data_IF_403241573517
#
_entry.id   IF_403241573517
#
_cell.length_a   1.000
_cell.length_b   1.000
_cell.length_c   1.000
_cell.angle_alpha   90.00
_cell.angle_beta   90.00
_cell.angle_gamma   90.00
#
_symmetry.space_group_name_H-M   'P 1'
#
loop_
_entity.id
_entity.type
_entity.pdbx_description
1 polymer ?
#
# COMPACT_ATOMS: atom_id res chain seq x y z
N UNK A 1 -30.91 50.71 7.89
CA UNK A 1 -30.86 51.66 6.74
C UNK A 1 -30.25 52.21 6.25
N UNK A 2 -30.70 53.04 5.34
CA UNK A 2 -29.49 53.43 4.36
C UNK A 2 -29.52 52.33 2.76
N UNK A 3 -29.90 52.23 2.12
CA UNK A 3 -29.92 51.70 0.85
C UNK A 3 -29.57 52.85 -0.52
N UNK A 4 -28.74 53.20 -1.21
CA UNK A 4 -28.44 53.87 -2.25
C UNK A 4 -28.38 52.80 -3.13
N UNK A 5 -29.55 53.28 -4.25
CA UNK A 5 -28.96 52.25 -5.44
C UNK A 5 -28.62 53.50 -7.08
N UNK A 6 -27.79 52.69 -7.16
CA UNK A 6 -26.74 53.47 -7.79
C UNK A 6 -27.12 52.99 -9.64
N UNK A 7 -27.38 53.71 -10.63
CA UNK A 7 -27.15 53.18 -12.62
C UNK A 7 -26.76 53.14 -13.15
N UNK A 8 -26.54 51.85 -13.68
CA UNK A 8 -25.95 52.46 -15.10
C UNK A 8 -26.28 51.27 -15.86
N UNK A 9 -26.61 50.84 -17.29
CA UNK A 9 -27.13 50.79 -18.25
C UNK A 9 -26.53 50.98 -19.50
N UNK A 10 -25.73 50.16 -19.97
CA UNK A 10 -24.91 50.48 -21.12
C UNK A 10 -25.14 49.48 -22.46
N UNK A 11 -25.95 49.38 -23.30
CA UNK A 11 -25.47 48.74 -24.53
C UNK A 11 -24.60 48.70 -25.07
N UNK A 12 -24.72 47.41 -25.83
CA UNK A 12 -23.61 46.88 -27.15
C UNK A 12 -24.43 46.27 -27.59
N UNK A 13 -24.49 46.65 -28.97
CA UNK A 13 -25.22 46.04 -30.41
C UNK A 13 -24.16 45.34 -31.02
N UNK A 14 -24.31 44.05 -31.81
CA UNK A 14 -23.22 43.79 -32.73
C UNK A 14 -24.59 42.61 -33.39
N UNK A 15 -24.28 43.19 -34.97
CA UNK A 15 -25.05 41.99 -35.86
C UNK A 15 -24.23 41.83 -36.36
N UNK A 16 -24.87 41.23 -37.38
CA UNK A 16 -24.02 40.93 -39.09
C UNK A 16 -22.78 40.05 -39.30
N UNK A 17 -22.24 39.37 -39.85
CA UNK A 17 -22.90 38.27 -41.00
C UNK A 17 -22.34 36.89 -41.04
N UNK A 18 -23.74 35.99 -41.86
CA UNK A 18 -23.24 34.96 -41.96
C UNK A 18 -22.90 34.77 -43.89
N UNK A 19 -22.20 34.01 -44.36
CA UNK A 19 -22.08 33.39 -45.69
C UNK A 19 -20.83 32.98 -46.44
N UNK A 20 -21.11 31.32 -46.26
CA UNK A 20 -20.86 30.53 -46.85
C UNK A 20 -20.47 30.21 -48.33
N UNK A 21 -19.05 29.59 -49.12
CA UNK A 21 -19.26 28.70 -49.72
C UNK A 21 -17.93 27.63 -49.74
N UNK A 22 -18.89 26.57 -50.16
CA UNK A 22 -17.80 25.26 -50.66
C UNK A 22 -16.56 25.18 -51.34
N UNK A 23 -16.01 24.15 -50.88
CA UNK A 23 -15.66 22.84 -51.63
C UNK A 23 -14.27 22.36 -51.18
N UNK A 24 -14.18 20.80 -50.94
CA UNK A 24 -15.22 19.86 -51.81
C UNK A 24 -14.06 18.72 -52.02
N UNK A 25 -13.59 17.82 -51.76
CA UNK A 25 -12.75 16.69 -51.76
C UNK A 25 -13.49 15.17 -51.40
N UNK A 26 -13.94 13.94 -52.29
CA UNK A 26 -14.68 12.82 -52.38
C UNK A 26 -13.79 12.15 -51.88
N UNK A 27 -14.21 11.58 -50.85
CA UNK A 27 -13.14 9.71 -50.61
C UNK A 27 -14.81 8.79 -50.99
N UNK A 28 -14.70 7.82 -51.79
CA UNK A 28 -16.22 6.70 -52.49
C UNK A 28 -16.01 5.67 -51.48
N UNK A 29 -17.18 5.03 -50.74
CA UNK A 29 -17.08 3.95 -50.52
C UNK A 29 -17.39 2.66 -51.38
N UNK A 30 -16.76 1.14 -51.52
CA UNK A 30 -17.57 0.37 -51.03
C UNK A 30 -17.07 -0.94 -50.42
N UNK A 31 -17.41 -2.10 -49.86
CA UNK A 31 -18.72 -2.73 -50.18
C UNK A 31 -18.99 -3.73 -48.94
N UNK A 32 -19.88 -4.05 -48.69
CA UNK A 32 -20.70 -5.55 -47.76
C UNK A 32 -20.14 -6.70 -48.46
N UNK A 33 -19.57 -7.34 -47.93
CA UNK A 33 -20.03 -8.80 -47.65
C UNK A 33 -20.12 -9.52 -46.72
N UNK A 34 -21.27 -9.97 -45.92
CA UNK A 34 -21.59 -11.04 -44.91
C UNK A 34 -21.08 -12.13 -45.34
N UNK A 35 -20.75 -13.26 -45.15
CA UNK A 35 -20.56 -14.59 -44.82
C UNK A 35 -21.40 -15.33 -43.46
N UNK A 36 -21.70 -16.58 -43.86
CA UNK A 36 -22.72 -17.54 -43.15
C UNK A 36 -22.04 -17.91 -41.82
N UNK A 37 -22.59 -18.38 -40.85
CA UNK A 37 -22.42 -19.34 -39.91
C UNK A 37 -21.98 -20.56 -40.44
N UNK A 38 -21.49 -21.32 -40.15
CA UNK A 38 -20.85 -22.54 -40.01
C UNK A 38 -20.15 -22.80 -38.37
N UNK A 39 -20.27 -23.76 -37.24
CA UNK A 39 -21.26 -25.21 -36.80
C UNK A 39 -20.09 -25.76 -36.74
N UNK A 40 -19.24 -25.44 -35.82
CA UNK A 40 -18.20 -26.51 -35.29
C UNK A 40 -18.33 -26.49 -33.62
N UNK A 41 -19.00 -27.20 -33.16
CA UNK A 41 -18.33 -27.05 -31.71
C UNK A 41 -16.87 -27.85 -30.86
N UNK A 42 -16.36 -27.60 -31.24
CA UNK A 42 -15.06 -28.54 -29.76
C UNK A 42 -15.27 -28.94 -28.92
N UNK A 43 -15.56 -29.96 -28.77
CA UNK A 43 -15.56 -30.71 -27.59
C UNK A 43 -14.01 -30.65 -26.84
N UNK A 44 -13.39 -29.98 -26.08
CA UNK A 44 -12.55 -29.89 -25.17
C UNK A 44 -12.67 -30.75 -23.97
N UNK A 45 -12.21 -31.71 -24.10
CA UNK A 45 -11.98 -33.17 -23.24
C UNK A 45 -11.14 -32.11 -21.68
N UNK A 46 -11.98 -32.08 -21.13
CA UNK A 46 -11.39 -32.26 -19.66
C UNK A 46 -10.47 -32.88 -18.85
N UNK A 47 -9.44 -32.74 -19.43
CA UNK A 47 -8.50 -33.87 -18.65
C UNK A 47 -7.71 -33.05 -16.93
N UNK A 48 -8.36 -33.61 -16.28
CA UNK A 48 -7.82 -32.91 -15.17
C UNK A 48 -5.84 -32.74 -15.23
N UNK A 49 -5.64 -31.52 -14.94
CA UNK A 49 -4.65 -30.92 -14.32
C UNK A 49 -4.87 -29.67 -12.97
N UNK A 50 -4.90 -31.01 -11.90
CA UNK A 50 -4.68 -30.07 -10.50
C UNK A 50 -3.36 -29.67 -10.53
N UNK A 51 -2.92 -28.12 -10.96
CA UNK A 51 -1.86 -27.48 -10.97
C UNK A 51 -2.22 -27.13 -9.44
N UNK A 52 -0.68 -28.23 -8.82
CA UNK A 52 -0.19 -28.38 -7.55
C UNK A 52 0.20 -26.70 -7.86
N UNK A 53 -0.13 -25.70 -6.43
CA UNK A 53 0.75 -25.14 -6.22
C UNK A 53 2.09 -25.72 -6.16
N UNK A 54 3.45 -25.14 -6.48
CA UNK A 54 4.41 -25.64 -6.33
C UNK A 54 4.69 -24.66 -4.84
N UNK A 55 4.86 -25.31 -3.72
CA UNK A 55 5.27 -24.14 -2.36
C UNK A 55 6.62 -23.53 -2.83
N UNK A 56 6.71 -21.92 -2.42
CA UNK A 56 8.00 -21.18 -2.92
C UNK A 56 8.63 -22.02 -1.75
N UNK A 57 10.34 -22.44 -1.88
CA UNK A 57 11.45 -22.79 -1.02
C UNK A 57 11.08 -21.58 0.12
N UNK A 58 10.88 -22.54 0.63
CA UNK A 58 11.37 -21.81 2.71
C UNK A 58 12.68 -21.14 2.36
N UNK A 59 12.17 -20.14 2.79
CA UNK A 59 13.43 -19.00 2.98
C UNK A 59 13.81 -19.72 4.33
N UNK A 60 15.26 -19.72 4.15
CA UNK A 60 15.82 -20.41 5.63
C UNK A 60 15.84 -19.30 6.93
N UNK A 61 15.67 -19.88 8.40
CA UNK A 61 15.65 -18.95 8.78
C UNK A 61 16.76 -18.13 9.24
N UNK A 62 16.82 -16.49 9.74
CA UNK A 62 18.02 -16.11 10.24
C UNK A 62 18.68 -17.22 11.42
N UNK A 63 20.48 -17.45 11.40
CA UNK A 63 20.73 -18.22 12.62
C UNK A 63 21.15 -17.05 13.81
N UNK A 64 21.01 -15.57 13.48
CA UNK A 64 21.54 -14.74 14.22
C UNK A 64 20.89 -13.51 13.59
N UNK A 65 20.05 -12.83 14.48
CA UNK A 65 19.58 -11.70 14.00
C UNK A 65 19.90 -10.67 14.39
N UNK A 66 20.32 -9.70 13.59
CA UNK A 66 21.18 -8.34 13.93
C UNK A 66 20.01 -6.88 13.51
N UNK A 67 18.77 -7.35 13.08
CA UNK A 67 18.16 -6.21 12.03
C UNK A 67 16.78 -6.59 11.95
N UNK A 68 15.65 -5.56 12.28
CA UNK A 68 14.73 -5.50 12.16
C UNK A 68 14.16 -4.66 10.88
N UNK A 69 13.17 -4.88 9.86
CA UNK A 69 13.06 -4.32 9.18
C UNK A 69 10.84 -4.23 9.27
N UNK A 70 10.71 -2.92 9.82
CA UNK A 70 9.43 -2.86 9.87
C UNK A 70 8.38 -2.23 8.59
N UNK A 71 7.31 -3.07 7.79
CA UNK A 71 6.33 -2.00 7.26
C UNK A 71 5.58 -1.38 8.45
N UNK A 72 5.00 -0.70 8.16
CA UNK A 72 4.02 0.92 9.15
C UNK A 72 2.68 0.00 9.08
N UNK A 73 2.02 0.69 8.38
CA UNK A 73 0.69 0.51 7.99
C UNK A 73 -0.07 -0.66 8.38
N UNK A 74 -0.69 -1.14 9.24
CA UNK A 74 -1.13 -2.59 8.97
C UNK A 74 -0.27 -3.80 9.27
N UNK A 75 0.74 -3.28 9.95
CA UNK A 75 1.96 -3.93 10.63
C UNK A 75 1.94 -3.45 12.04
N UNK A 76 2.61 -2.13 12.35
CA UNK A 76 2.88 -1.63 13.84
C UNK A 76 1.40 -1.61 14.07
N UNK A 77 0.77 -0.78 13.42
CA UNK A 77 -0.66 -0.59 13.42
C UNK A 77 -2.01 -0.90 13.15
N UNK A 78 -2.85 -1.45 13.48
CA UNK A 78 -4.09 -1.59 12.30
C UNK A 78 -4.42 -0.21 11.88
N UNK A 79 -4.37 0.12 10.76
CA UNK A 79 -4.56 1.74 10.16
C UNK A 79 -5.85 1.28 8.98
N UNK A 80 -6.22 -0.03 8.50
CA UNK A 80 -6.97 -0.17 7.67
C UNK A 80 -8.00 0.39 7.15
N UNK A 81 -8.73 0.54 8.24
CA UNK A 81 -10.17 1.00 8.45
C UNK A 81 -9.86 2.63 8.35
N UNK A 82 -9.02 3.14 8.71
CA UNK A 82 -8.81 4.55 8.99
C UNK A 82 -8.56 5.22 7.08
N UNK A 83 -7.65 3.85 6.79
CA UNK A 83 -6.74 4.23 5.11
C UNK A 83 -8.36 4.20 3.97
N UNK A 84 -8.83 3.14 4.82
CA UNK A 84 -10.17 2.92 3.60
C UNK A 84 -11.14 3.47 3.67
N UNK A 85 -12.02 4.89 5.02
CA UNK A 85 -12.35 5.76 5.03
C UNK A 85 -11.84 6.99 4.21
N UNK A 86 -10.36 6.73 4.55
CA UNK A 86 -10.35 8.28 3.75
C UNK A 86 -9.92 8.42 2.43
N UNK A 87 -9.84 6.86 1.96
CA UNK A 87 -9.76 6.48 0.83
C UNK A 87 -11.30 6.50 0.01
N UNK A 88 -11.81 6.24 0.58
CA UNK A 88 -13.73 6.56 -0.03
C UNK A 88 -14.16 7.35 -0.19
N UNK A 89 -13.76 8.54 0.72
CA UNK A 89 -14.72 9.69 0.57
C UNK A 89 -14.04 10.61 -0.36
N UNK A 90 -12.38 10.56 -0.56
CA UNK A 90 -11.57 11.53 -1.21
C UNK A 90 -12.13 10.69 -3.05
N UNK A 91 -12.32 9.28 -2.82
CA UNK A 91 -12.69 9.28 -4.22
C UNK A 91 -14.06 9.24 -4.42
N UNK A 92 -14.93 9.08 -3.52
CA UNK A 92 -16.34 9.41 -4.10
C UNK A 92 -16.39 11.04 -4.13
N UNK A 93 -15.86 11.92 -3.74
CA UNK A 93 -15.84 12.95 -3.65
C UNK A 93 -15.50 13.36 -5.12
N UNK A 94 -14.08 13.19 -5.72
CA UNK A 94 -13.58 13.22 -6.73
C UNK A 94 -14.19 13.18 -8.17
N UNK A 95 -14.74 11.81 -7.85
CA UNK A 95 -15.41 10.75 -8.94
C UNK A 95 -16.71 10.28 -8.07
N UNK A 96 -18.04 10.70 -8.27
CA UNK A 96 -19.01 10.74 -7.04
C UNK A 96 -20.02 9.23 -7.54
N UNK A 97 -19.59 8.89 -9.41
CA UNK A 97 -20.23 7.89 -10.26
C UNK A 97 -19.15 6.53 -10.30
N UNK A 98 -18.44 6.92 -9.07
CA UNK A 98 -16.80 5.86 -9.21
C UNK A 98 -18.02 4.60 -8.87
N UNK A 99 -17.03 3.46 -9.59
CA UNK A 99 -17.95 1.41 -9.37
C UNK A 99 -19.17 1.72 -9.61
N UNK A 100 -19.20 2.50 -10.94
CA UNK A 100 -20.96 2.62 -11.39
C UNK A 100 -21.84 3.11 -10.42
N UNK A 101 -21.81 3.92 -9.49
CA UNK A 101 -22.34 3.99 -8.36
C UNK A 101 -22.58 3.27 -7.06
N UNK A 102 -21.97 1.58 -7.72
CA UNK A 102 -21.92 1.26 -6.89
C UNK A 102 -20.92 1.43 -4.87
N UNK A 103 -20.88 0.87 -3.95
CA UNK A 103 -20.53 1.42 -2.85
C UNK A 103 -19.15 0.46 -3.03
N UNK A 104 -17.73 1.38 -2.95
CA UNK A 104 -16.55 1.58 -2.46
C UNK A 104 -16.89 0.56 -0.94
N UNK A 105 -16.65 -0.86 -1.15
CA UNK A 105 -16.85 -1.94 0.70
C UNK A 105 -15.06 -1.77 0.17
N UNK A 106 -15.00 -2.68 1.78
CA UNK A 106 -13.51 -3.38 2.03
C UNK A 106 -13.26 -4.19 1.14
N UNK A 107 -13.86 -5.25 0.29
CA UNK A 107 -13.32 -6.31 -0.46
C UNK A 107 -12.94 -5.47 -1.46
N UNK A 108 -13.42 -4.59 -2.26
CA UNK A 108 -12.91 -3.98 -3.33
C UNK A 108 -12.03 -3.11 -2.55
N UNK A 109 -11.66 -2.43 -1.33
CA UNK A 109 -10.55 -1.75 -0.88
C UNK A 109 -9.31 -2.45 -0.58
N UNK A 110 -9.43 -3.53 -0.17
CA UNK A 110 -8.32 -4.66 0.09
C UNK A 110 -8.03 -4.83 -1.74
N UNK A 111 -8.58 -5.31 -2.79
CA UNK A 111 -7.94 -5.80 -4.31
C UNK A 111 -7.92 -4.60 -4.78
N UNK A 112 -7.86 -3.50 -4.88
CA UNK A 112 -7.72 -2.33 -5.52
C UNK A 112 -6.61 -1.29 -4.67
N UNK A 113 -6.60 -1.48 -3.39
CA UNK A 113 -5.91 0.11 -2.73
C UNK A 113 -4.94 -0.41 -1.65
N UNK A 114 -5.15 -1.08 -0.67
CA UNK A 114 -4.24 -1.67 0.71
C UNK A 114 -2.72 -2.34 0.00
N UNK A 115 -2.08 -1.56 0.21
CA UNK A 115 -0.76 -1.96 0.17
C UNK A 115 -0.09 -1.35 -0.93
N UNK A 116 -0.91 -0.41 -1.35
CA UNK A 116 -0.38 -0.14 -2.96
C UNK A 116 0.05 1.90 -2.53
N UNK A 117 0.91 2.13 -3.69
CA UNK A 117 1.69 3.49 -3.33
C UNK A 117 0.45 4.38 -4.24
N UNK A 118 0.18 5.50 -4.00
CA UNK A 118 -0.50 6.44 -4.59
C UNK A 118 -0.34 6.78 -5.91
N UNK A 119 0.59 6.70 -6.24
CA UNK A 119 1.31 6.54 -7.71
C UNK A 119 0.55 5.62 -9.00
N UNK A 120 0.40 4.15 -8.06
CA UNK A 120 0.18 3.54 -8.77
C UNK A 120 -2.06 3.02 -8.46
N UNK A 121 -2.06 3.57 -7.66
CA UNK A 121 -3.69 4.00 -7.10
C UNK A 121 -4.21 4.71 -8.47
N UNK A 122 -3.34 6.19 -8.61
CA UNK A 122 -3.67 6.70 -9.24
C UNK A 122 -4.09 6.30 -11.01
N UNK A 123 -2.81 5.82 -11.19
CA UNK A 123 -2.49 5.48 -12.47
C UNK A 123 -3.87 4.30 -13.03
N UNK A 124 -4.37 3.60 -12.30
CA UNK A 124 -5.34 2.73 -12.26
C UNK A 124 -6.91 3.48 -12.23
N UNK A 125 -7.01 4.40 -10.70
CA UNK A 125 -8.68 4.69 -10.72
C UNK A 125 -8.76 6.32 -11.69
N UNK A 126 -7.64 7.16 -12.28
CA UNK A 126 -7.57 8.35 -12.09
C UNK A 126 -6.32 8.32 -14.16
N UNK A 127 -6.25 7.62 -14.32
CA UNK A 127 -5.18 7.94 -15.11
C UNK A 127 -5.56 8.65 -16.08
N UNK A 128 -6.32 9.25 -16.31
CA UNK A 128 -6.61 10.93 -17.15
C UNK A 128 -6.59 12.19 -16.45
N UNK A 129 -6.66 11.72 -15.11
CA UNK A 129 -6.23 13.18 -14.03
C UNK A 129 -5.15 13.90 -14.42
N UNK A 130 -5.03 15.39 -14.35
CA UNK A 130 -3.67 16.16 -14.58
C UNK A 130 -2.64 15.96 -13.13
N UNK A 131 -1.90 15.81 -13.05
CA UNK A 131 -0.66 15.71 -12.22
C UNK A 131 -1.33 16.48 -11.03
N UNK A 132 -1.67 18.06 -10.87
CA UNK A 132 -1.57 18.87 -10.08
C UNK A 132 -3.03 18.37 -9.38
N UNK A 133 -3.89 17.71 -9.65
CA UNK A 133 -5.53 17.48 -9.56
C UNK A 133 -5.56 16.31 -8.67
N UNK A 134 -4.06 14.98 -8.85
CA UNK A 134 -3.98 14.00 -8.54
C UNK A 134 -2.82 14.23 -6.89
N UNK A 135 -2.15 15.37 -7.55
CA UNK A 135 -1.30 15.67 -6.24
C UNK A 135 -2.41 16.29 -4.81
N UNK A 136 -3.56 17.47 -5.26
CA UNK A 136 -4.25 17.95 -4.35
C UNK A 136 -5.45 16.91 -4.21
N UNK A 137 -5.41 16.25 -4.32
CA UNK A 137 -6.48 14.88 -4.16
C UNK A 137 -5.63 13.95 -3.51
N UNK A 138 -4.54 13.73 -3.46
CA UNK A 138 -3.77 13.34 -2.41
C UNK A 138 -3.30 13.66 -1.02
N UNK A 139 -2.90 15.03 -1.00
CA UNK A 139 -2.66 15.72 -0.24
C UNK A 139 -4.17 16.12 1.02
N UNK A 140 -5.32 15.89 0.31
CA UNK A 140 -6.19 16.19 0.97
C UNK A 140 -6.69 14.76 1.66
N UNK A 141 -6.70 13.09 1.14
CA UNK A 141 -6.78 11.85 1.70
C UNK A 141 -5.61 11.93 3.00
N UNK A 142 -5.10 12.30 2.62
CA UNK A 142 -3.56 12.13 3.57
C UNK A 142 -3.78 13.16 4.69
N UNK A 143 -4.21 14.26 4.57
CA UNK A 143 -4.69 15.55 5.54
C UNK A 143 -5.82 14.28 6.26
N UNK A 144 -6.72 14.02 5.67
CA UNK A 144 -7.95 13.49 6.59
C UNK A 144 -7.66 12.05 7.14
N UNK A 145 -6.79 11.09 6.80
CA UNK A 145 -6.30 10.46 7.57
C UNK A 145 -5.80 10.92 8.62
N UNK A 146 -4.58 11.71 8.61
CA UNK A 146 -4.10 11.85 9.55
C UNK A 146 -4.93 13.04 10.87
N UNK A 147 -5.92 13.49 10.21
CA UNK A 147 -7.62 13.96 11.28
C UNK A 147 -8.26 12.86 11.99
N UNK A 148 -8.10 11.64 11.27
CA UNK A 148 -9.18 10.91 12.32
C UNK A 148 -8.56 9.47 12.56
N UNK A 149 -7.55 9.36 12.27
CA UNK A 149 -5.84 8.65 12.70
C UNK A 149 -5.27 9.08 14.83
N UNK A 150 -6.23 9.42 15.21
CA UNK A 150 -5.47 10.60 16.70
C UNK A 150 -5.56 9.42 17.81
N UNK A 151 -6.17 7.97 17.70
CA UNK A 151 -6.43 7.50 18.57
C UNK A 151 -6.16 5.79 18.70
N UNK A 152 -4.87 5.57 17.90
CA UNK A 152 -4.62 4.51 16.95
C UNK A 152 -3.83 3.46 18.29
N UNK A 153 -3.15 2.73 18.67
CA UNK A 153 -2.54 1.48 19.17
C UNK A 153 -1.72 0.28 18.43
N UNK A 154 -0.92 0.60 19.35
CA UNK A 154 0.13 -0.37 18.36
C UNK A 154 -0.11 -1.95 18.11
N UNK A 155 0.13 -2.91 17.79
CA UNK A 155 -0.32 -4.26 17.38
C UNK A 155 0.22 -4.76 18.73
N UNK A 156 -0.55 -5.60 19.03
CA UNK A 156 -0.36 -6.35 20.71
C UNK A 156 0.85 -6.94 20.19
N UNK A 157 1.88 -7.27 21.64
CA UNK A 157 3.19 -7.44 21.76
C UNK A 157 4.42 -6.61 21.13
N UNK A 158 3.90 -5.40 20.68
CA UNK A 158 5.13 -4.69 19.49
C UNK A 158 6.24 -4.00 20.53
N UNK A 159 5.40 -3.90 21.51
CA UNK A 159 6.17 -3.53 22.84
C UNK A 159 7.63 -4.66 23.57
N UNK A 160 6.72 -5.26 23.32
CA UNK A 160 7.75 -6.45 23.90
C UNK A 160 9.01 -7.09 22.76
N UNK A 161 8.17 -6.74 21.68
CA UNK A 161 9.73 -7.07 20.30
C UNK A 161 10.20 -5.95 20.31
N UNK A 162 10.42 -4.71 20.59
CA UNK A 162 11.33 -3.65 20.78
C UNK A 162 11.91 -3.40 21.68
N UNK A 163 11.36 -3.76 22.99
CA UNK A 163 12.20 -4.07 24.28
C UNK A 163 13.06 -5.33 23.97
N UNK A 164 12.96 -6.10 23.39
CA UNK A 164 13.81 -7.78 22.53
C UNK A 164 14.35 -7.37 21.69
N UNK A 165 14.45 -6.49 20.52
CA UNK A 165 15.75 -5.50 20.01
C UNK A 165 16.85 -4.70 20.90
N UNK A 166 16.25 -4.03 22.08
CA UNK A 166 17.07 -3.46 22.91
C UNK A 166 18.00 -4.28 24.10
N UNK A 167 17.56 -5.32 24.22
CA UNK A 167 18.46 -6.24 25.29
C UNK A 167 19.93 -6.30 23.99
N UNK A 168 21.12 -6.18 24.79
CA UNK A 168 21.90 -6.09 24.77
C UNK A 168 22.91 -6.95 25.73
N UNK A 169 23.85 -7.82 25.78
CA UNK A 169 24.58 -8.68 26.94
C UNK A 169 26.47 -9.09 26.22
N UNK A 170 27.04 -9.60 26.92
CA UNK A 170 28.12 -9.97 26.73
C UNK A 170 28.39 -10.70 25.00
N UNK A 171 27.09 -11.11 24.63
CA UNK A 171 27.56 -12.49 23.59
C UNK A 171 26.45 -11.54 22.49
N UNK A 172 25.48 -10.52 22.57
CA UNK A 172 24.47 -10.15 21.54
C UNK A 172 24.09 -8.70 22.24
N UNK A 173 24.74 -8.08 20.96
CA UNK A 173 24.46 -6.66 20.23
C UNK A 173 23.19 -6.25 20.26
N UNK A 174 22.82 -5.15 20.68
CA UNK A 174 21.54 -4.62 20.36
C UNK A 174 20.91 -4.98 18.54
N UNK A 175 19.89 -5.05 18.71
CA UNK A 175 19.44 -5.48 17.11
C UNK A 175 19.10 -3.91 16.63
N UNK A 176 19.79 -3.68 15.31
CA UNK A 176 18.58 -2.59 14.29
C UNK A 176 17.67 -2.42 14.27
N UNK A 177 16.67 -1.25 14.84
CA UNK A 177 15.68 -1.36 14.02
C UNK A 177 15.27 -0.17 12.60
N UNK A 178 14.26 -0.28 11.93
CA UNK A 178 14.37 0.68 10.85
C UNK A 178 12.73 0.04 10.27
N UNK A 179 11.95 1.25 9.99
CA UNK A 179 10.51 0.80 9.24
C UNK A 179 10.89 1.56 7.74
N UNK A 180 10.39 0.56 6.65
CA UNK A 180 10.30 0.98 5.64
C UNK A 180 8.73 0.65 5.52
N UNK A 181 7.95 1.96 4.60
CA UNK A 181 6.80 2.10 4.44
C UNK A 181 6.07 2.86 3.01
N UNK A 182 5.29 2.51 1.95
CA UNK A 182 5.25 3.20 1.39
C UNK A 182 4.48 4.20 1.68
N UNK A 183 3.86 4.47 2.80
CA UNK A 183 3.24 5.71 2.52
C UNK A 183 4.17 6.94 3.18
N UNK A 184 3.21 8.52 2.49
CA UNK A 184 3.84 9.60 2.98
C UNK A 184 4.52 9.73 3.84
N UNK A 185 6.03 10.51 3.83
CA UNK A 185 6.78 10.89 5.31
C UNK A 185 5.91 11.50 6.31
N UNK A 186 5.01 12.55 5.84
CA UNK A 186 3.91 13.51 7.15
C UNK A 186 2.73 12.03 7.82
N UNK A 187 2.16 11.41 7.11
CA UNK A 187 1.33 10.10 7.61
C UNK A 187 2.21 9.20 8.37
N UNK A 188 3.71 8.63 8.28
CA UNK A 188 4.33 8.20 8.59
C UNK A 188 5.03 8.99 10.32
N UNK A 189 5.49 10.11 10.14
CA UNK A 189 5.60 11.05 11.16
C UNK A 189 4.79 11.17 12.19
N UNK A 190 2.93 11.10 11.41
CA UNK A 190 1.84 11.31 12.34
C UNK A 190 1.57 9.94 13.01
N UNK A 191 1.90 8.96 12.18
CA UNK A 191 1.76 7.70 12.93
C UNK A 191 2.76 6.89 14.00
N UNK A 192 3.93 7.49 13.48
CA UNK A 192 5.03 7.30 14.84
C UNK A 192 4.48 8.67 16.26
N UNK A 193 4.33 9.60 15.83
CA UNK A 193 3.98 10.43 16.82
C UNK A 193 2.81 9.47 17.50
N UNK A 194 1.43 9.13 16.79
CA UNK A 194 0.42 8.78 17.89
C UNK A 194 0.66 7.80 18.42
N UNK A 195 1.26 6.62 18.12
CA UNK A 195 2.08 5.69 18.74
C UNK A 195 2.86 5.50 19.81
N UNK A 196 3.66 6.57 19.71
CA UNK A 196 4.72 7.13 21.08
C UNK A 196 6.25 6.20 20.43
N UNK A 197 6.06 6.25 19.10
CA UNK A 197 7.47 5.44 18.76
C UNK A 197 8.27 6.31 17.77
N UNK A 198 8.15 7.87 17.72
CA UNK A 198 8.70 8.46 16.94
C UNK A 198 10.27 8.64 17.74
N UNK A 199 10.74 8.86 18.62
CA UNK A 199 11.83 8.91 19.27
C UNK A 199 13.16 7.71 19.07
N UNK A 200 12.13 6.55 19.14
CA UNK A 200 12.91 5.78 18.47
C UNK A 200 13.62 5.51 16.65
N UNK A 201 12.26 5.66 16.32
CA UNK A 201 12.34 5.59 14.63
C UNK A 201 12.58 6.65 14.06
N UNK A 202 12.64 8.22 14.34
CA UNK A 202 12.35 9.19 13.72
C UNK A 202 13.58 9.23 12.30
N UNK A 203 14.77 8.98 12.74
CA UNK A 203 15.48 9.31 11.57
C UNK A 203 16.37 7.83 11.53
N UNK A 204 15.08 6.17 11.60
CA UNK A 204 15.26 5.28 10.91
C UNK A 204 14.38 5.11 10.19
N UNK A 205 14.15 5.81 9.22
CA UNK A 205 12.68 5.05 8.04
C UNK A 205 12.90 5.56 6.74
N UNK A 206 12.65 4.79 6.20
CA UNK A 206 12.78 4.47 4.72
C UNK A 206 11.68 5.02 3.84
N UNK A 207 11.25 5.88 3.11
CA UNK A 207 9.68 5.96 2.76
C UNK A 207 9.83 5.54 1.25
N UNK A 208 9.12 4.93 0.75
CA UNK A 208 9.06 4.44 -0.59
C UNK A 208 8.91 5.03 -1.85
N UNK A 209 8.27 6.53 -1.16
CA UNK A 209 7.72 7.71 -2.24
C UNK A 209 9.23 8.15 -2.56
N UNK A 210 10.07 8.16 -1.78
CA UNK A 210 11.30 8.62 -1.83
C UNK A 210 12.39 8.16 -2.39
N UNK A 211 12.18 6.50 -2.85
CA UNK A 211 12.94 5.80 -3.44
C UNK A 211 12.54 6.17 -4.96
N UNK A 212 13.60 5.62 -5.87
CA UNK A 212 13.36 5.15 -7.33
C UNK A 212 12.13 4.81 -7.71
N UNK A 213 12.20 3.42 -6.83
CA UNK A 213 10.81 2.12 -7.17
C UNK A 213 10.38 2.55 -5.80
N UNK A 214 9.34 2.10 -5.55
CA UNK A 214 8.29 1.81 -4.45
C UNK A 214 7.97 0.50 -4.01
N UNK A 215 7.15 -0.24 -3.05
CA UNK A 215 6.94 -1.65 -3.05
C UNK A 215 6.29 -1.23 -4.06
N UNK A 216 5.95 -2.47 -5.27
CA UNK A 216 6.44 -3.81 -4.19
C UNK A 216 7.98 -4.20 -5.10
N UNK A 217 8.49 -3.05 -5.56
CA UNK A 217 10.28 -3.53 -6.08
C UNK A 217 11.04 -3.40 -4.29
N UNK A 218 12.23 -4.29 -4.83
CA UNK A 218 13.03 -4.32 -3.27
C UNK A 218 13.49 -3.13 -2.44
N UNK A 219 13.55 -2.69 -3.40
CA UNK A 219 14.65 -1.09 -3.80
C UNK A 219 14.25 -0.28 -2.23
N UNK A 220 13.18 -0.12 -1.53
CA UNK A 220 12.94 0.34 0.13
C UNK A 220 13.53 -0.48 0.60
N UNK A 221 13.25 -2.32 1.02
CA UNK A 221 14.00 -3.16 1.60
C UNK A 221 15.83 -2.80 1.83
N UNK A 222 16.25 -2.85 0.27
CA UNK A 222 17.55 -2.75 -0.46
C UNK A 222 18.08 -1.17 0.00
N UNK A 223 17.37 -0.57 0.51
CA UNK A 223 17.75 1.08 1.29
C UNK A 223 17.68 0.72 2.64
N UNK A 224 16.96 0.45 3.24
CA UNK A 224 16.65 0.00 4.68
C UNK A 224 17.93 -0.73 5.57
N UNK A 225 18.13 -2.54 4.30
CA UNK A 225 19.24 -2.61 4.73
C UNK A 225 20.71 -2.33 4.29
N UNK A 226 20.93 -1.20 3.69
CA UNK A 226 22.23 -0.22 3.29
C UNK A 226 22.24 1.21 4.47
N UNK A 227 21.64 1.26 4.89
CA UNK A 227 21.42 2.11 5.87
C UNK A 227 21.46 1.35 7.39
N UNK A 228 21.13 0.21 7.41
CA UNK A 228 21.76 -0.37 8.78
C UNK A 228 22.42 -0.89 8.62
N UNK A 229 23.72 -1.06 7.52
CA UNK A 229 24.79 -1.56 6.90
C UNK A 229 24.74 -2.71 7.35
N UNK A 230 23.44 -3.93 6.79
CA UNK A 230 23.49 -4.99 7.28
C UNK A 230 23.08 -5.72 6.05
N UNK A 231 23.47 -7.36 6.13
CA UNK A 231 23.11 -8.06 5.31
C UNK A 231 21.93 -8.70 5.38
N UNK A 232 20.69 -8.77 4.00
CA UNK A 232 19.61 -9.62 4.49
C UNK A 232 19.39 -10.97 5.15
N UNK A 233 20.60 -11.57 4.81
CA UNK A 233 20.69 -13.08 5.47
C UNK A 233 20.80 -12.64 7.69
N UNK A 234 20.88 -11.70 7.71
CA UNK A 234 20.99 -11.28 9.68
C UNK A 234 19.91 -10.60 9.47
N UNK A 235 18.54 -10.12 9.03
CA UNK A 235 18.07 -9.67 9.31
C UNK A 235 16.43 -10.38 9.06
N UNK A 236 15.30 -9.23 9.58
CA UNK A 236 13.82 -9.63 9.29
C UNK A 236 13.18 -9.09 8.94
N UNK A 237 12.32 -9.34 8.28
CA UNK A 237 11.03 -8.33 7.75
C UNK A 237 9.41 -8.65 8.54
N UNK A 238 9.20 -7.65 8.65
CA UNK A 238 7.36 -7.70 9.02
C UNK A 238 6.89 -6.99 8.25
N UNK A 239 5.47 -7.54 7.96
CA UNK A 239 4.82 -7.14 6.32
C UNK A 239 3.14 -7.84 6.93
N UNK A 240 2.28 -7.25 6.26
CA UNK A 240 0.52 -7.26 5.82
C UNK A 240 0.41 -7.44 5.02
N UNK A 241 1.14 -6.74 3.55
CA UNK A 241 0.00 -6.72 2.19
C UNK A 241 1.37 -7.90 1.13
N UNK A 242 0.38 -8.07 0.07
CA UNK A 242 0.90 -8.55 -0.87
C UNK A 242 2.48 -7.91 -1.29
N UNK A 243 2.13 -6.56 -1.48
CA UNK A 243 3.42 -6.15 -2.42
C UNK A 243 4.62 -5.77 -1.02
N UNK A 244 4.36 -5.51 0.11
CA UNK A 244 5.32 -5.12 0.87
C UNK A 244 6.26 -6.89 1.22
N UNK A 245 5.26 -8.10 1.32
CA UNK A 245 5.74 -9.35 1.17
C UNK A 245 6.75 -9.81 -0.08
N UNK A 246 6.21 -9.45 -1.12
CA UNK A 246 6.90 -9.45 -2.31
C UNK A 246 8.11 -8.62 -1.94
N UNK A 247 8.11 -7.13 -1.87
CA UNK A 247 9.46 -6.70 -1.77
C UNK A 247 10.76 -6.80 -1.02
N UNK A 248 10.24 -7.10 0.30
CA UNK A 248 11.07 -7.86 1.61
C UNK A 248 11.60 -8.77 0.68
N UNK A 249 11.05 -10.17 0.31
CA UNK A 249 11.51 -11.24 0.45
C UNK A 249 12.40 -11.25 -1.30
N UNK A 250 12.22 -10.16 -2.13
CA UNK A 250 12.61 -10.20 -3.22
C UNK A 250 14.57 -9.01 -2.73
N UNK A 251 13.79 -8.22 -1.54
CA UNK A 251 15.62 -8.36 -0.99
C UNK A 251 16.15 -9.46 -0.70
N UNK A 252 15.73 -10.43 -0.39
CA UNK A 252 16.17 -11.46 0.17
C UNK A 252 15.97 -11.73 2.01
N UNK A 253 15.31 -11.00 2.30
CA UNK A 253 14.81 -10.80 3.53
C UNK A 253 14.11 -11.86 3.81
N UNK A 254 14.44 -12.69 5.17
CA UNK A 254 13.32 -13.54 5.98
C UNK A 254 11.99 -12.37 6.31
N UNK A 255 11.02 -12.98 5.40
CA UNK A 255 9.85 -11.73 6.11
C UNK A 255 8.32 -12.63 6.80
N UNK A 256 7.98 -12.12 7.74
CA UNK A 256 7.37 -12.60 8.75
C UNK A 256 5.61 -11.56 8.34
N UNK A 257 4.95 -12.65 8.03
CA UNK A 257 3.58 -11.74 7.90
C UNK A 257 2.93 -11.69 8.75
N UNK A 258 1.97 -10.50 9.10
CA UNK A 258 1.29 -9.92 9.36
C UNK A 258 -0.44 -10.36 9.36
N UNK A 259 -0.93 -11.01 9.70
CA UNK A 259 -2.61 -11.35 9.48
C UNK A 259 -3.66 -10.50 9.65
N UNK A 260 -3.37 -9.02 9.36
CA UNK A 260 -4.14 -7.82 9.72
C UNK A 260 -5.30 -7.66 9.02
N UNK A 261 -4.73 -7.55 7.55
CA UNK A 261 -5.38 -7.18 6.37
C UNK A 261 -5.63 -8.60 5.55
N UNK A 262 -4.83 -9.46 5.54
CA UNK A 262 -4.74 -10.58 4.65
C UNK A 262 -5.03 -12.17 5.67
N UNK A 263 -4.80 -12.91 4.68
CA UNK A 263 -4.83 -14.57 5.27
C UNK A 263 -3.81 -15.24 5.31
N UNK A 264 -2.97 -15.90 6.08
CA UNK A 264 -1.98 -16.36 6.22
C UNK A 264 -1.60 -16.97 4.53
N UNK A 265 -2.48 -17.40 3.90
CA UNK A 265 -2.26 -17.84 2.15
C UNK A 265 -2.11 -17.27 1.19
N UNK A 266 -2.78 -15.57 1.72
CA UNK A 266 -2.61 -14.98 0.70
C UNK A 266 -0.49 -14.46 1.03
N UNK A 267 -0.37 -14.23 2.12
CA UNK A 267 0.38 -13.34 2.33
C UNK A 267 1.93 -14.54 2.13
N UNK A 268 1.92 -15.98 2.50
CA UNK A 268 2.81 -17.23 2.03
C UNK A 268 3.02 -17.08 0.36
N UNK A 269 1.77 -16.82 -0.41
CA UNK A 269 1.59 -17.31 -1.24
C UNK A 269 2.67 -15.87 -1.97
N UNK A 270 2.82 -14.34 -1.26
CA UNK A 270 3.65 -13.49 -1.80
C UNK A 270 4.80 -13.47 -1.30
N UNK A 271 5.41 -14.80 -0.06
CA UNK A 271 6.48 -14.89 0.16
C UNK A 271 7.14 -15.07 1.71
N UNK A 272 5.90 -14.69 2.30
CA UNK A 272 6.61 -14.78 3.74
C UNK A 272 6.47 -16.24 4.41
N UNK A 273 7.72 -16.42 5.03
CA UNK A 273 7.99 -17.39 5.72
C UNK A 273 7.14 -17.94 6.57
N UNK A 274 6.73 -17.22 7.40
CA UNK A 274 5.68 -17.59 8.53
C UNK A 274 4.42 -16.20 8.72
N UNK A 275 3.53 -16.91 9.06
CA UNK A 275 2.38 -15.65 9.24
C UNK A 275 1.93 -15.91 11.18
N UNK A 276 1.89 -14.14 11.19
CA UNK A 276 1.49 -14.35 12.73
C UNK A 276 0.38 -13.41 12.57
N UNK A 277 -0.71 -13.57 13.67
CA UNK A 277 -2.04 -12.62 13.89
C UNK A 277 -1.53 -10.99 14.59
N UNK A 278 -0.31 -11.13 15.15
CA UNK A 278 0.37 -10.14 16.20
C UNK A 278 1.48 -10.27 16.77
N UNK A 279 2.25 -9.94 17.61
CA UNK A 279 3.73 -9.63 18.03
C UNK A 279 3.86 -10.37 18.79
N UNK A 280 2.38 -11.28 20.00
CA UNK A 280 2.04 -11.95 20.94
C UNK A 280 2.39 -13.66 20.26
N UNK A 281 2.05 -13.87 18.99
CA UNK A 281 1.96 -14.81 18.59
C UNK A 281 3.67 -15.86 18.82
N UNK A 282 3.22 -17.15 19.31
CA UNK A 282 4.47 -18.21 19.93
C UNK A 282 5.25 -18.38 18.55
N UNK A 283 4.49 -18.77 17.46
CA UNK A 283 5.17 -19.03 16.07
C UNK A 283 6.77 -17.80 16.15
N UNK A 284 6.44 -16.40 16.12
CA UNK A 284 7.00 -15.47 16.22
C UNK A 284 8.46 -15.64 17.14
N UNK A 285 8.09 -15.53 18.59
CA UNK A 285 8.85 -16.16 19.31
C UNK A 285 9.72 -17.43 19.50
N UNK A 286 9.41 -18.61 19.13
CA UNK A 286 9.79 -19.21 18.52
C UNK A 286 10.45 -19.32 17.71
N UNK A 287 10.33 -18.30 16.27
CA UNK A 287 11.31 -17.97 15.00
C UNK A 287 12.56 -17.02 16.09
N UNK A 288 12.19 -16.43 16.71
CA UNK A 288 13.39 -15.46 17.07
C UNK A 288 14.16 -16.22 18.12
N UNK A 289 14.47 -17.54 18.36
CA UNK A 289 15.12 -18.52 19.34
C UNK A 289 14.88 -17.43 21.17
N UNK A 290 13.87 -17.22 21.34
CA UNK A 290 13.38 -16.46 22.70
C UNK A 290 12.49 -17.19 23.23
N UNK A 291 13.01 -18.56 23.41
CA UNK A 291 11.59 -19.37 24.70
C UNK A 291 11.71 -18.77 25.94
N UNK A 292 10.93 -17.68 26.55
CA UNK A 292 10.38 -17.95 27.72
C UNK A 292 11.43 -16.74 28.12
N UNK A 293 12.05 -15.64 27.60
CA UNK A 293 12.85 -14.70 28.97
C UNK A 293 11.81 -14.25 30.33
N UNK A 294 10.95 -14.17 29.63
CA UNK A 294 10.62 -13.07 31.00
C UNK A 294 8.88 -14.03 31.79
N UNK A 295 9.13 -15.50 31.82
CA UNK A 295 8.17 -16.36 32.73
C UNK A 295 8.16 -15.74 33.69
N UNK A 296 8.84 -14.89 34.56
CA UNK A 296 9.08 -14.48 36.31
C UNK A 296 9.33 -13.05 36.19
N UNK A 297 7.81 -12.40 36.05
CA UNK A 297 7.94 -11.20 36.76
C UNK A 297 6.10 -11.67 37.26
N UNK A 298 6.92 -11.92 38.33
CA UNK A 298 5.36 -12.07 39.58
C UNK A 298 5.27 -10.36 39.99
#
# INVERSE_FOLDING_TARGET
MILATSTARISLLVTVLASSVCSGVAFLPPCAKAVSQAGMTPRLHATDAAATATEAPAQPSPAHIKGCLFDMDGTLVDSDELHFEAYRDIILEMRPDHNGGKPIDKAWYKEWMSGNSNAVITARLFPDMPLAQQEEMWDRKEALYRRISTAMAPLPGLARLLEWCDLEDDDKARIATIIVTNAPRLDARHTMEVLGIHERFGNTVVIGAECARAKPHPEPYLEGLRRLGLAARDCIAFEDSLNGCRSATAAGLFTVGVTTGLDEAALRGAGAGVCIADFTDERLWALLGAQMIFADVK
#
